data_IF_526568213195
#
_entry.id   IF_526568213195
#
_cell.length_a   1.000
_cell.length_b   1.000
_cell.length_c   1.000
_cell.angle_alpha   90.00
_cell.angle_beta   90.00
_cell.angle_gamma   90.00
#
_symmetry.space_group_name_H-M   'P 1'
#
loop_
_entity.id
_entity.type
_entity.pdbx_description
1 polymer ?
#
# COMPACT_ATOMS: atom_id res chain seq x y z
N UNK A 1 25.01 21.46 67.80
CA UNK A 1 25.14 20.03 67.45
C UNK A 1 24.86 20.99 66.01
N UNK A 2 25.70 20.09 65.04
CA UNK A 2 25.46 21.06 63.64
C UNK A 2 24.31 21.14 62.82
N UNK A 3 23.88 22.49 62.26
CA UNK A 3 22.66 22.01 61.45
C UNK A 3 23.21 22.00 60.16
N UNK A 4 23.02 20.99 59.34
CA UNK A 4 23.74 20.46 58.29
C UNK A 4 22.81 21.03 57.20
N UNK A 5 23.10 22.24 56.44
CA UNK A 5 22.55 22.80 55.33
C UNK A 5 22.63 21.98 54.39
N UNK A 6 21.35 21.30 54.03
CA UNK A 6 20.92 20.59 53.05
C UNK A 6 20.99 21.90 52.02
N UNK A 7 22.16 21.45 51.17
CA UNK A 7 22.99 21.94 49.35
C UNK A 7 22.11 21.37 48.41
N UNK A 8 20.96 21.96 48.37
CA UNK A 8 20.42 21.37 47.35
C UNK A 8 21.35 21.10 45.95
N UNK A 9 21.32 20.14 45.23
CA UNK A 9 21.58 19.79 44.29
C UNK A 9 22.16 21.25 43.03
N UNK A 10 22.59 21.96 42.98
CA UNK A 10 22.52 23.14 41.91
C UNK A 10 22.75 22.40 40.47
N UNK A 11 21.69 22.70 39.73
CA UNK A 11 21.52 21.85 38.50
C UNK A 11 22.00 23.51 37.69
N UNK A 12 23.49 22.67 37.31
CA UNK A 12 24.47 24.08 35.95
C UNK A 12 23.13 23.70 34.97
N UNK A 13 22.60 24.43 34.36
CA UNK A 13 21.69 24.54 32.93
C UNK A 13 23.19 24.66 31.69
N UNK A 14 23.49 23.43 31.46
CA UNK A 14 24.63 23.03 30.51
C UNK A 14 24.05 23.15 28.99
N UNK A 15 22.84 23.48 28.62
CA UNK A 15 22.32 23.39 27.19
C UNK A 15 21.34 24.63 27.24
N UNK A 16 21.48 25.28 26.16
CA UNK A 16 20.41 26.51 25.55
C UNK A 16 19.66 26.27 24.65
N UNK A 17 20.13 24.92 23.91
CA UNK A 17 19.58 24.95 22.46
C UNK A 17 18.63 23.72 22.22
N UNK A 18 17.80 23.14 21.68
CA UNK A 18 17.34 22.26 20.90
C UNK A 18 18.18 21.07 20.51
N UNK A 19 18.11 19.97 21.04
CA UNK A 19 18.76 19.05 20.67
C UNK A 19 18.44 17.75 20.25
N UNK A 20 18.51 17.26 19.17
CA UNK A 20 18.05 16.11 18.49
C UNK A 20 18.67 15.00 18.67
N UNK A 21 17.94 13.61 18.92
CA UNK A 21 17.87 12.53 19.07
C UNK A 21 18.59 12.29 17.78
N UNK A 22 19.84 11.63 17.81
CA UNK A 22 20.37 10.92 16.68
C UNK A 22 20.66 9.13 16.83
N UNK A 23 20.24 7.99 16.42
CA UNK A 23 20.35 6.81 16.67
C UNK A 23 21.65 6.34 15.93
N UNK A 24 22.72 5.71 16.84
CA UNK A 24 24.31 5.49 16.56
C UNK A 24 24.27 4.31 17.35
N UNK A 25 25.90 3.42 17.51
CA UNK A 25 26.36 2.18 18.80
C UNK A 25 25.86 2.73 20.23
N UNK A 26 24.97 4.29 20.63
CA UNK A 26 24.23 4.50 21.53
C UNK A 26 23.76 5.77 21.21
N UNK A 27 22.81 6.23 22.52
CA UNK A 27 22.09 7.48 22.57
C UNK A 27 22.94 8.64 22.04
N UNK A 28 22.64 9.65 21.31
CA UNK A 28 23.94 11.05 20.83
C UNK A 28 22.50 11.87 20.61
N UNK A 29 23.01 12.94 20.71
CA UNK A 29 22.30 14.45 20.81
C UNK A 29 23.47 15.40 19.88
N UNK A 30 22.60 16.20 18.55
CA UNK A 30 23.02 16.35 18.29
C UNK A 30 22.44 17.83 18.10
N UNK A 31 23.44 19.01 17.80
CA UNK A 31 22.72 20.70 17.59
C UNK A 31 21.71 21.08 16.02
N UNK A 32 22.19 20.06 15.43
CA UNK A 32 21.68 20.13 13.77
C UNK A 32 20.62 18.71 13.86
N UNK A 33 19.26 19.85 12.75
CA UNK A 33 18.34 19.45 12.89
C UNK A 33 18.78 18.19 11.86
N UNK A 34 17.83 16.76 12.20
CA UNK A 34 18.44 15.73 10.76
C UNK A 34 17.74 16.18 9.65
N UNK A 35 18.53 15.96 8.31
CA UNK A 35 17.46 16.29 7.33
C UNK A 35 16.25 15.67 7.05
N UNK A 36 15.14 16.50 6.34
CA UNK A 36 14.10 16.39 6.47
C UNK A 36 13.76 14.64 5.54
N UNK A 37 12.82 13.73 6.17
CA UNK A 37 12.83 12.68 5.38
C UNK A 37 12.24 12.76 4.08
N UNK A 38 13.05 12.26 3.07
CA UNK A 38 12.25 12.04 1.45
C UNK A 38 11.07 12.14 1.28
N UNK A 39 10.20 12.78 0.50
CA UNK A 39 8.60 12.45 0.15
C UNK A 39 8.62 11.00 -0.14
N UNK A 40 7.69 10.42 0.60
CA UNK A 40 6.69 9.27 0.23
C UNK A 40 7.16 9.30 -1.01
N UNK A 41 7.56 7.62 -2.25
CA UNK A 41 7.37 7.48 -3.28
C UNK A 41 5.93 6.88 -3.56
N UNK A 42 5.07 7.29 -4.23
CA UNK A 42 3.30 7.09 -4.42
C UNK A 42 3.67 6.34 -6.09
N UNK A 43 3.34 5.42 -6.20
CA UNK A 43 2.70 4.76 -7.68
C UNK A 43 1.30 3.91 -7.47
N UNK A 44 0.29 3.73 -8.49
CA UNK A 44 -0.60 3.11 -8.38
C UNK A 44 -0.36 1.42 -8.06
N UNK A 45 -0.90 0.46 -7.61
CA UNK A 45 -0.69 -0.38 -6.67
C UNK A 45 -0.82 -1.21 -7.81
N UNK A 46 -0.29 -2.56 -7.45
CA UNK A 46 -0.18 -3.34 -8.29
C UNK A 46 -1.67 -4.28 -8.75
N UNK A 47 -2.28 -4.27 -7.54
CA UNK A 47 -3.41 -4.75 -8.08
C UNK A 47 -4.56 -3.65 -8.92
N UNK A 48 -4.14 -2.77 -8.90
CA UNK A 48 -4.51 -1.60 -9.98
C UNK A 48 -4.12 -1.64 -11.29
N UNK A 49 -2.90 -1.61 -11.57
CA UNK A 49 -2.39 -1.95 -12.61
C UNK A 49 -2.66 -3.27 -13.19
N UNK A 50 -3.07 -4.29 -12.94
CA UNK A 50 -3.63 -5.50 -12.87
C UNK A 50 -5.42 -5.43 -13.38
N UNK A 51 -5.93 -4.50 -12.61
CA UNK A 51 -7.02 -4.41 -13.24
C UNK A 51 -6.65 -3.76 -14.71
N UNK A 52 -6.44 -2.90 -14.59
CA UNK A 52 -6.35 -1.61 -16.23
C UNK A 52 -6.18 -2.34 -17.20
N UNK A 53 -4.90 -3.38 -16.61
CA UNK A 53 -4.51 -4.49 -17.83
C UNK A 53 -5.51 -5.13 -17.91
N UNK A 54 -6.63 -6.18 -16.93
CA UNK A 54 -7.52 -6.69 -17.29
C UNK A 54 -8.46 -6.45 -18.67
N UNK A 55 -9.13 -4.80 -18.00
CA UNK A 55 -9.97 -4.01 -18.69
C UNK A 55 -9.23 -3.78 -20.31
N UNK A 56 -8.15 -3.22 -20.54
CA UNK A 56 -7.29 -3.60 -21.71
C UNK A 56 -7.91 -4.75 -22.64
N UNK A 57 -6.92 -5.99 -21.91
CA UNK A 57 -7.04 -7.49 -22.60
C UNK A 57 -8.72 -7.63 -23.13
N UNK A 58 -9.71 -7.72 -21.73
CA UNK A 58 -10.90 -8.04 -22.07
C UNK A 58 -11.91 -7.24 -23.36
N UNK A 59 -11.62 -5.58 -23.54
CA UNK A 59 -11.63 -4.93 -24.30
C UNK A 59 -11.23 -5.27 -25.91
N UNK A 60 -9.93 -6.04 -25.79
CA UNK A 60 -9.14 -6.43 -27.04
C UNK A 60 -9.73 -7.67 -27.55
N UNK A 61 -10.43 -8.31 -26.70
CA UNK A 61 -11.06 -10.01 -26.76
C UNK A 61 -12.49 -9.58 -27.67
N UNK A 62 -12.80 -8.14 -26.44
CA UNK A 62 -15.03 -7.78 -27.11
C UNK A 62 -14.67 -7.64 -28.81
N UNK A 63 -13.58 -6.61 -28.92
CA UNK A 63 -13.67 -5.96 -30.25
C UNK A 63 -12.74 -6.98 -31.68
N UNK A 64 -12.78 -8.42 -31.24
CA UNK A 64 -12.25 -8.94 -31.72
C UNK A 64 -10.28 -8.69 -32.53
N UNK A 65 -9.94 -8.20 -31.58
CA UNK A 65 -8.30 -7.30 -31.73
C UNK A 65 -7.48 -8.55 -31.25
N UNK A 66 -8.02 -10.02 -30.43
CA UNK A 66 -7.38 -11.02 -29.92
C UNK A 66 -8.29 -12.14 -30.09
N UNK A 67 -8.19 -12.97 -30.42
CA UNK A 67 -9.22 -14.07 -30.41
C UNK A 67 -9.96 -14.64 -29.48
N UNK A 68 -8.86 -15.05 -28.29
CA UNK A 68 -9.16 -15.55 -26.84
C UNK A 68 -8.36 -15.31 -25.93
N UNK A 69 -8.48 -16.17 -24.97
CA UNK A 69 -7.44 -15.94 -23.58
C UNK A 69 -6.08 -16.60 -23.54
N UNK A 70 -6.37 -17.52 -24.45
CA UNK A 70 -5.33 -18.56 -24.83
C UNK A 70 -4.37 -18.20 -25.82
N UNK A 71 -4.64 -17.14 -26.64
CA UNK A 71 -3.67 -16.01 -27.16
C UNK A 71 -3.53 -14.77 -26.74
N UNK A 72 -3.93 -14.09 -25.55
CA UNK A 72 -3.10 -13.71 -24.80
C UNK A 72 -2.36 -14.06 -23.82
N UNK A 73 -2.59 -15.05 -23.58
CA UNK A 73 -1.09 -16.30 -22.52
C UNK A 73 0.08 -16.66 -23.15
N UNK A 74 -0.01 -16.81 -24.12
CA UNK A 74 1.12 -16.99 -25.54
C UNK A 74 1.80 -15.59 -25.89
N UNK A 75 0.60 -14.55 -26.18
CA UNK A 75 1.51 -13.53 -26.56
C UNK A 75 2.50 -12.83 -25.27
N UNK A 76 1.73 -12.82 -23.56
CA UNK A 76 2.17 -12.22 -22.77
C UNK A 76 3.18 -13.56 -21.73
N UNK A 77 3.72 -14.29 -22.55
CA UNK A 77 4.16 -15.60 -21.96
C UNK A 77 3.95 -15.92 -20.37
N UNK A 78 2.63 -16.01 -20.43
CA UNK A 78 2.01 -16.10 -19.19
C UNK A 78 1.36 -17.56 -19.07
N UNK A 79 0.72 -18.09 -18.56
CA UNK A 79 -0.47 -19.67 -18.35
C UNK A 79 -1.58 -18.86 -18.26
N UNK A 80 -2.47 -20.00 -18.66
CA UNK A 80 -4.18 -19.19 -19.29
C UNK A 80 -4.29 -19.59 -18.06
N UNK A 81 -4.66 -20.15 -16.25
CA UNK A 81 -4.84 -19.59 -15.34
C UNK A 81 -4.06 -18.31 -14.98
N UNK A 82 -3.24 -17.90 -15.07
CA UNK A 82 -3.47 -16.54 -14.84
C UNK A 82 -3.37 -15.40 -15.78
N UNK A 83 -3.97 -15.40 -16.90
CA UNK A 83 -5.02 -15.04 -17.46
C UNK A 83 -6.08 -14.83 -16.74
N UNK A 84 -6.81 -15.99 -16.66
CA UNK A 84 -8.01 -16.08 -16.19
C UNK A 84 -8.45 -15.29 -14.52
N UNK A 85 -7.30 -15.46 -13.68
CA UNK A 85 -6.71 -14.88 -12.70
C UNK A 85 -6.88 -13.32 -12.99
N UNK A 86 -6.40 -12.79 -13.84
CA UNK A 86 -6.27 -11.62 -14.49
C UNK A 86 -7.76 -10.75 -15.09
N UNK A 87 -8.50 -11.34 -15.52
CA UNK A 87 -9.87 -11.10 -16.34
C UNK A 87 -10.72 -11.32 -15.62
N UNK A 88 -10.65 -12.37 -13.87
CA UNK A 88 -11.96 -12.51 -13.00
C UNK A 88 -12.12 -11.04 -12.15
N UNK A 89 -10.86 -10.17 -12.25
CA UNK A 89 -11.20 -8.94 -12.13
C UNK A 89 -12.00 -8.08 -12.42
N UNK A 90 -12.29 -7.87 -13.48
CA UNK A 90 -13.37 -7.28 -14.02
C UNK A 90 -14.69 -7.94 -13.76
N UNK A 91 -14.84 -9.38 -13.35
CA UNK A 91 -16.15 -9.85 -12.67
C UNK A 91 -16.38 -9.07 -11.31
N UNK A 92 -15.87 -8.37 -10.87
CA UNK A 92 -16.10 -7.82 -9.40
C UNK A 92 -17.45 -6.37 -9.61
N UNK A 93 -17.94 -6.13 -8.50
CA UNK A 93 -18.81 -5.14 -8.43
C UNK A 93 -17.87 -3.63 -8.87
N UNK A 94 -18.78 -3.09 -9.82
CA UNK A 94 -18.12 -1.51 -10.26
C UNK A 94 -17.40 -0.93 -9.10
N UNK A 95 -17.80 -0.42 -7.92
CA UNK A 95 -17.69 0.26 -6.95
C UNK A 95 -16.14 -0.72 -6.38
N UNK A 96 -16.06 -1.81 -6.04
CA UNK A 96 -15.20 -2.56 -5.65
C UNK A 96 -13.79 -2.32 -7.06
N UNK A 97 -14.10 -2.23 -8.17
CA UNK A 97 -13.03 -2.19 -9.43
C UNK A 97 -12.59 -0.39 -9.35
N UNK A 98 -13.35 0.70 -9.14
CA UNK A 98 -13.21 1.94 -8.85
C UNK A 98 -12.30 2.09 -7.86
N UNK A 99 -12.46 1.39 -6.22
CA UNK A 99 -11.97 1.71 -5.25
C UNK A 99 -10.44 0.73 -5.49
N UNK A 100 -10.28 -0.27 -6.08
CA UNK A 100 -8.96 -0.67 -6.44
C UNK A 100 -8.36 0.10 -7.40
N UNK A 101 -8.82 0.37 -8.67
CA UNK A 101 -8.31 1.45 -9.32
C UNK A 101 -7.72 2.88 -8.42
N UNK A 102 -7.80 3.08 -7.57
CA UNK A 102 -7.60 3.88 -6.68
C UNK A 102 -6.58 3.91 -5.57
N UNK A 103 -6.00 2.81 -5.61
CA UNK A 103 -5.17 2.27 -4.36
C UNK A 103 -3.44 2.14 -4.86
N UNK A 104 -2.99 2.91 -4.20
CA UNK A 104 -1.47 3.10 -4.29
C UNK A 104 -0.76 2.26 -3.49
N UNK A 105 0.93 1.76 -4.16
CA UNK A 105 1.53 1.51 -3.13
C UNK A 105 2.31 2.27 -3.21
N UNK A 106 2.82 3.02 -1.64
CA UNK A 106 3.77 3.94 -0.97
C UNK A 106 5.25 3.24 -0.45
N UNK A 107 6.27 4.01 -0.85
CA UNK A 107 7.73 3.38 -0.63
C UNK A 107 7.94 1.80 -1.06
N UNK A 108 6.67 1.56 -1.76
CA UNK A 108 7.36 -0.08 -2.52
C UNK A 108 5.91 -1.01 -1.62
N UNK A 109 5.43 -0.19 -0.82
CA UNK A 109 4.50 -1.31 0.06
C UNK A 109 3.15 -1.27 -0.72
N UNK A 110 2.37 -2.33 -1.03
CA UNK A 110 1.59 -2.89 -1.79
C UNK A 110 0.39 -2.82 -0.34
N UNK A 111 -0.86 -2.03 -0.55
CA UNK A 111 -1.95 -2.45 0.44
C UNK A 111 -2.58 -3.33 0.16
N UNK A 112 -2.70 -4.18 -1.11
CA UNK A 112 -3.46 -5.57 -0.91
C UNK A 112 -2.96 -6.20 -2.31
N UNK A 113 -3.33 -7.64 -1.77
CA UNK A 113 -2.22 -8.76 -2.65
C UNK A 113 -3.58 -9.36 -3.73
N UNK A 114 -3.57 -9.41 -4.80
CA UNK A 114 -4.51 -9.81 -5.55
C UNK A 114 -4.91 -11.73 -5.25
N UNK A 115 -4.42 -11.87 -4.50
CA UNK A 115 -5.04 -13.35 -3.93
C UNK A 115 -5.80 -12.97 -2.86
N UNK A 116 -6.05 -12.00 -2.04
CA UNK A 116 -6.79 -11.62 -0.95
C UNK A 116 -8.59 -10.90 -2.23
N UNK A 117 -8.57 -11.22 -3.24
CA UNK A 117 -9.64 -11.23 -3.78
C UNK A 117 -10.37 -11.53 -4.68
N UNK A 118 -9.58 -12.84 -4.46
CA UNK A 118 -10.04 -14.43 -5.30
C UNK A 118 -11.20 -15.17 -4.72
N UNK A 119 -11.09 -14.60 -3.29
CA UNK A 119 -12.37 -15.18 -2.76
C UNK A 119 -13.73 -14.41 -3.37
N UNK A 120 -13.54 -13.43 -3.57
CA UNK A 120 -14.69 -12.48 -4.06
C UNK A 120 -14.98 -12.67 -5.37
N UNK A 121 -14.09 -12.82 -6.40
CA UNK A 121 -14.33 -12.90 -7.59
C UNK A 121 -14.96 -14.19 -8.19
N UNK A 122 -14.55 -15.13 -7.14
CA UNK A 122 -15.46 -16.25 -7.24
C UNK A 122 -17.08 -16.49 -6.96
N UNK A 123 -17.70 -15.36 -6.42
CA UNK A 123 -19.01 -14.89 -5.82
C UNK A 123 -19.66 -14.57 -6.81
N UNK A 124 -20.56 -15.11 -7.48
CA UNK A 124 -21.48 -14.55 -8.98
C UNK A 124 -22.22 -13.34 -8.37
N UNK A 125 -22.88 -13.11 -7.23
CA UNK A 125 -23.42 -12.31 -6.83
C UNK A 125 -22.70 -11.02 -6.11
N UNK A 126 -22.98 -9.52 -6.56
CA UNK A 126 -22.22 -8.56 -5.98
C UNK A 126 -22.47 -8.59 -4.71
N UNK A 127 -23.58 -8.74 -3.91
CA UNK A 127 -23.85 -8.31 -2.39
C UNK A 127 -22.83 -9.21 -1.78
N UNK A 128 -22.48 -10.89 -1.88
CA UNK A 128 -21.69 -11.30 -1.26
C UNK A 128 -20.24 -10.66 -1.42
N UNK A 129 -20.09 -10.00 -2.80
CA UNK A 129 -18.97 -9.59 -3.10
C UNK A 129 -18.37 -8.35 -2.06
N UNK A 130 -19.03 -8.14 -1.67
CA UNK A 130 -19.45 -6.47 -1.14
C UNK A 130 -19.45 -7.07 0.82
N UNK A 131 -19.83 -7.97 1.07
CA UNK A 131 -20.01 -8.74 2.01
C UNK A 131 -18.66 -9.01 2.51
N UNK A 132 -18.26 -9.95 1.62
CA UNK A 132 -16.22 -10.28 1.98
C UNK A 132 -15.28 -9.21 1.92
N UNK A 133 -15.32 -8.27 1.21
CA UNK A 133 -14.69 -7.21 0.68
C UNK A 133 -15.35 -6.05 1.50
N UNK A 134 -16.17 -6.18 2.37
CA UNK A 134 -16.27 -4.81 3.34
C UNK A 134 -15.06 -4.44 3.79
N UNK A 135 -14.33 -4.86 4.44
CA UNK A 135 -13.28 -4.80 5.16
C UNK A 135 -11.80 -3.97 4.12
N UNK A 136 -12.19 -4.02 2.92
CA UNK A 136 -11.30 -2.91 2.17
C UNK A 136 -11.15 -1.59 2.09
N UNK A 137 -12.62 -1.01 2.89
CA UNK A 137 -13.13 0.05 2.42
C UNK A 137 -12.34 1.16 3.68
N UNK A 138 -10.91 0.61 3.92
CA UNK A 138 -10.00 1.52 4.69
C UNK A 138 -9.24 2.15 4.54
N UNK A 139 -8.80 3.01 3.66
CA UNK A 139 -7.81 4.08 3.20
C UNK A 139 -7.68 4.31 4.71
N UNK A 140 -6.11 3.85 5.16
CA UNK A 140 -5.00 4.22 6.29
C UNK A 140 -4.62 5.43 5.81
N UNK A 141 -4.89 6.47 5.74
CA UNK A 141 -4.31 7.45 6.07
C UNK A 141 -4.03 7.62 7.33
N UNK A 142 -2.51 6.70 7.39
CA UNK A 142 -2.07 7.13 8.50
C UNK A 142 -1.29 8.60 8.65
N UNK A 143 -1.42 9.45 9.51
CA UNK A 143 -1.18 10.59 9.87
C UNK A 143 0.85 11.06 9.39
#
# INVERSE_FOLDING_TARGET
MSSQENEAPQFRRVIAGTLFRSKGRGVRFDAEAPPPKPEPVRRPARVAQMLALAHKIQDAIDRGAVPDRATVARRLGFTRARVTQLLDLVLLAPEIQEHLLQLEAIDGIEPAAERALRSATRLAIWVDQRRVLGQLRSPQRRP
#
